data_IF_880347344748
#
_entry.id   IF_880347344748
#
_cell.length_a   1.000
_cell.length_b   1.000
_cell.length_c   1.000
_cell.angle_alpha   90.00
_cell.angle_beta   90.00
_cell.angle_gamma   90.00
#
_symmetry.space_group_name_H-M   'P 1'
#
loop_
_entity.id
_entity.type
_entity.pdbx_description
1 polymer ?
#
# COMPACT_ATOMS: atom_id res chain seq x y z
N UNK A 1 13.60 -11.85 5.43
CA UNK A 1 14.35 -11.54 4.83
C UNK A 1 15.33 -12.42 5.31
N UNK A 2 15.63 -13.84 4.80
CA UNK A 2 16.58 -15.05 5.36
C UNK A 2 18.10 -14.54 5.04
N UNK A 3 18.37 -13.84 3.42
CA UNK A 3 19.71 -13.34 3.31
C UNK A 3 19.70 -11.56 3.33
N UNK A 4 20.05 -11.42 4.73
CA UNK A 4 19.88 -10.15 4.91
C UNK A 4 20.95 -9.17 4.89
N UNK A 5 22.32 -9.80 4.82
CA UNK A 5 23.72 -9.40 4.14
C UNK A 5 23.66 -8.90 2.90
N UNK A 6 23.52 -9.86 1.66
CA UNK A 6 23.26 -9.16 0.46
C UNK A 6 21.82 -8.60 -0.10
N UNK A 7 20.62 -8.96 0.87
CA UNK A 7 19.48 -8.10 0.36
C UNK A 7 19.26 -6.89 1.01
N UNK A 8 19.82 -6.11 1.75
CA UNK A 8 19.78 -5.10 2.55
C UNK A 8 20.64 -4.07 1.57
N UNK A 9 21.74 -4.18 1.27
CA UNK A 9 22.76 -2.87 0.49
C UNK A 9 22.00 -3.46 -0.70
N UNK A 10 21.00 -4.18 -1.25
CA UNK A 10 20.93 -3.80 -2.54
C UNK A 10 19.74 -3.51 -2.66
N UNK A 11 18.71 -3.31 -1.65
CA UNK A 11 17.74 -2.20 -1.35
C UNK A 11 18.24 -0.82 -1.26
N UNK A 12 19.42 -0.37 -0.41
CA UNK A 12 19.81 1.15 -1.01
C UNK A 12 20.17 1.43 -2.23
N UNK A 13 20.84 0.32 -3.04
CA UNK A 13 21.16 1.10 -4.17
C UNK A 13 19.77 1.30 -5.37
N UNK A 14 18.58 0.45 -4.98
CA UNK A 14 17.57 1.12 -5.50
C UNK A 14 16.73 2.71 -5.79
N UNK A 15 16.80 3.51 -6.92
CA UNK A 15 16.26 4.74 -7.17
C UNK A 15 14.93 4.95 -6.44
N UNK A 16 13.91 3.93 -6.35
CA UNK A 16 12.33 4.35 -5.55
C UNK A 16 12.28 2.76 -5.18
N UNK A 17 11.48 3.14 -3.51
CA UNK A 17 11.32 1.88 -3.03
C UNK A 17 9.54 2.78 -2.82
N UNK A 18 8.99 1.58 -2.76
CA UNK A 18 7.63 1.62 -2.24
C UNK A 18 7.05 0.58 -1.42
N UNK A 19 6.76 0.56 -0.24
CA UNK A 19 6.35 -0.07 0.43
C UNK A 19 4.41 0.13 1.17
N UNK A 20 3.38 -0.96 0.27
CA UNK A 20 2.34 -0.83 0.73
C UNK A 20 1.91 -1.59 1.82
N UNK A 21 1.11 -1.09 3.08
CA UNK A 21 1.15 -1.95 4.36
C UNK A 21 0.29 -1.13 5.20
N UNK A 22 -0.25 -2.30 5.82
CA UNK A 22 -1.07 -1.97 7.32
C UNK A 22 -0.61 -1.33 8.27
N UNK A 23 0.71 -1.68 8.33
CA UNK A 23 1.09 -1.06 9.45
C UNK A 23 2.66 -1.23 8.89
N UNK A 24 3.77 -0.51 10.51
CA UNK A 24 4.76 -0.54 10.21
C UNK A 24 5.75 -1.66 10.50
N UNK A 25 6.55 -1.94 9.37
CA UNK A 25 7.40 -3.07 9.88
C UNK A 25 8.64 -2.81 9.42
N UNK A 26 9.92 -3.80 10.42
CA UNK A 26 11.40 -3.19 10.06
C UNK A 26 11.83 -3.06 9.10
N UNK A 27 11.26 -3.50 7.44
CA UNK A 27 11.97 -3.19 6.07
C UNK A 27 11.23 -2.05 6.31
N UNK A 28 10.64 -1.50 6.64
CA UNK A 28 10.36 0.29 6.01
C UNK A 28 11.55 0.90 6.36
N UNK A 29 12.41 0.82 7.34
CA UNK A 29 13.76 1.39 7.94
C UNK A 29 14.86 0.93 6.48
N UNK A 30 14.70 -0.10 5.12
CA UNK A 30 15.36 -0.22 4.67
C UNK A 30 15.11 0.68 3.63
N UNK A 31 15.55 2.22 3.11
CA UNK A 31 15.38 2.89 2.35
C UNK A 31 16.35 2.99 0.82
N UNK A 32 15.79 3.62 0.44
CA UNK A 32 15.97 3.84 -1.19
C UNK A 32 16.14 5.39 -1.23
N UNK A 33 17.07 5.35 -2.59
CA UNK A 33 17.15 6.81 -2.76
C UNK A 33 15.79 7.96 -2.47
N UNK A 34 14.73 7.72 -2.75
CA UNK A 34 13.38 7.67 -2.91
C UNK A 34 12.42 6.24 -2.19
N UNK A 35 11.99 6.76 -1.24
CA UNK A 35 11.36 5.71 -0.61
C UNK A 35 9.59 6.31 -0.14
N UNK A 36 8.61 6.03 -0.38
CA UNK A 36 7.51 5.66 -0.12
C UNK A 36 6.52 4.87 1.00
N UNK A 37 5.89 4.95 1.97
CA UNK A 37 4.60 4.17 2.44
C UNK A 37 3.82 4.49 2.12
N UNK A 38 3.21 3.90 1.53
CA UNK A 38 1.71 3.93 1.35
C UNK A 38 1.04 3.05 2.29
N UNK A 39 0.07 3.60 3.36
CA UNK A 39 -0.61 3.00 4.15
C UNK A 39 -2.45 2.56 3.37
N UNK A 40 -2.59 1.13 3.53
CA UNK A 40 -3.54 0.82 3.02
C UNK A 40 -4.72 -0.30 4.02
N UNK A 41 -6.07 -0.25 3.66
CA UNK A 41 -6.76 -1.20 4.54
C UNK A 41 -6.41 -2.20 4.97
N UNK A 42 -6.59 -2.98 6.33
CA UNK A 42 -6.11 -4.13 6.64
C UNK A 42 -7.93 -5.03 6.23
N UNK A 43 -7.39 -6.24 6.39
CA UNK A 43 -8.65 -7.54 5.97
C UNK A 43 -9.60 -7.05 6.58
N UNK A 44 -9.37 -6.76 7.98
CA UNK A 44 -10.57 -6.71 8.97
C UNK A 44 -11.23 -5.18 8.94
N UNK A 45 -10.74 -4.60 7.98
CA UNK A 45 -11.57 -3.12 8.12
C UNK A 45 -12.66 -3.27 6.57
N UNK A 46 -13.41 -2.10 6.54
CA UNK A 46 -14.06 -1.95 5.89
C UNK A 46 -13.88 -1.64 4.88
N UNK A 47 -13.56 -1.78 3.57
CA UNK A 47 -13.43 -1.32 2.15
C UNK A 47 -14.83 -0.79 1.57
N UNK A 48 -15.08 0.77 1.36
CA UNK A 48 -16.21 1.51 1.78
C UNK A 48 -16.15 2.04 0.56
N UNK A 49 -16.26 2.00 -1.29
CA UNK A 49 -16.00 2.65 -2.26
C UNK A 49 -17.20 3.30 -2.53
N UNK A 50 -17.71 4.34 -3.54
CA UNK A 50 -18.81 5.00 -4.16
C UNK A 50 -20.06 3.98 -4.91
N UNK A 51 -19.45 2.47 -5.03
CA UNK A 51 -19.97 1.42 -5.56
C UNK A 51 -20.54 0.40 -4.33
N UNK A 52 -20.31 1.06 -3.58
CA UNK A 52 -20.73 0.54 -2.05
C UNK A 52 -19.83 -0.37 -1.39
N UNK A 53 -19.57 -1.44 -0.81
CA UNK A 53 -18.88 -2.28 0.11
C UNK A 53 -18.51 -3.16 -0.72
N UNK A 54 -16.95 -3.51 -0.29
CA UNK A 54 -16.07 -4.52 -1.53
C UNK A 54 -15.66 -5.58 -0.77
N UNK A 55 -15.77 -6.96 -1.30
CA UNK A 55 -15.17 -7.67 -0.47
C UNK A 55 -14.37 -8.31 -1.43
N UNK A 56 -12.98 -9.38 -0.98
CA UNK A 56 -12.47 -9.91 -1.37
C UNK A 56 -12.69 -11.68 -1.41
N UNK A 57 -12.49 -12.48 -2.63
CA UNK A 57 -13.11 -13.98 -2.57
C UNK A 57 -11.88 -14.69 -2.09
N UNK A 58 -11.89 -15.82 -1.04
CA UNK A 58 -10.46 -16.51 -0.64
C UNK A 58 -10.85 -17.72 -1.13
N UNK A 59 -10.30 -18.62 -1.25
CA UNK A 59 -10.08 -19.71 -1.54
C UNK A 59 -9.36 -20.77 0.18
N UNK A 60 -9.69 -21.59 0.29
CA UNK A 60 -9.04 -22.40 1.85
C UNK A 60 -8.43 -24.13 1.24
N UNK A 61 -7.75 -24.46 1.78
CA UNK A 61 -7.00 -25.55 1.99
C UNK A 61 -8.69 -26.71 1.74
N UNK A 62 -9.12 -26.13 1.86
CA UNK A 62 -10.39 -27.75 1.15
C UNK A 62 -11.15 -27.35 -0.07
N UNK A 63 -11.09 -26.28 -0.88
CA UNK A 63 -10.97 -26.01 -2.41
C UNK A 63 -12.93 -24.96 -2.02
N UNK A 64 -12.82 -24.55 -0.82
CA UNK A 64 -14.03 -23.35 -0.86
C UNK A 64 -13.72 -22.11 -0.32
N UNK A 65 -14.42 -21.55 -1.91
CA UNK A 65 -14.20 -20.22 -2.00
C UNK A 65 -15.55 -19.32 -1.62
N UNK A 66 -14.88 -18.27 -0.36
CA UNK A 66 -16.32 -17.40 0.28
C UNK A 66 -15.58 -16.59 0.41
N UNK A 67 -16.72 -15.49 0.68
CA UNK A 67 -16.11 -13.85 0.85
C UNK A 67 -15.60 -13.22 2.12
N UNK A 68 -14.42 -12.58 2.16
CA UNK A 68 -13.54 -11.75 2.98
C UNK A 68 -13.44 -11.02 3.04
N UNK A 69 -14.58 -10.11 4.14
CA UNK A 69 -14.79 -8.73 4.26
C UNK A 69 -14.37 -8.44 5.49
N UNK A 70 -14.05 -7.24 5.91
CA UNK A 70 -13.83 -6.91 6.92
C UNK A 70 -15.18 -6.16 7.70
N UNK A 71 -15.16 -5.68 9.23
CA UNK A 71 -16.40 -5.59 9.77
C UNK A 71 -15.65 -4.23 10.67
N UNK A 72 -14.51 -3.75 11.05
CA UNK A 72 -14.23 -2.85 11.63
C UNK A 72 -14.20 -1.11 10.86
N UNK A 73 -14.39 -0.56 11.40
CA UNK A 73 -14.28 1.06 11.11
C UNK A 73 -12.66 0.86 10.41
N UNK A 74 -12.04 1.90 8.93
CA UNK A 74 -11.31 1.74 9.60
C UNK A 74 -10.43 2.96 10.60
N UNK A 75 -8.96 2.85 10.52
CA UNK A 75 -8.24 3.60 11.56
C UNK A 75 -8.05 5.06 11.41
N UNK A 76 -8.32 5.45 9.74
CA UNK A 76 -8.22 6.64 9.36
C UNK A 76 -8.78 6.88 7.90
N UNK A 77 -9.57 8.36 7.96
CA UNK A 77 -10.58 8.02 6.72
C UNK A 77 -9.40 8.18 5.14
N UNK A 78 -8.44 8.54 5.38
CA UNK A 78 -7.68 8.63 3.93
C UNK A 78 -6.88 7.10 3.39
N UNK A 79 -7.16 6.02 4.58
CA UNK A 79 -7.10 4.81 4.32
C UNK A 79 -7.43 4.66 2.53
N UNK A 80 -7.10 3.61 2.05
CA UNK A 80 -7.44 3.42 0.49
C UNK A 80 -7.25 1.52 0.77
N UNK A 81 -7.78 0.92 -0.13
CA UNK A 81 -7.76 -0.81 -0.55
C UNK A 81 -6.25 -0.72 -1.54
N UNK A 82 -5.91 -1.55 -1.19
CA UNK A 82 -4.43 -1.74 -2.32
C UNK A 82 -5.07 -1.75 -4.02
N UNK A 83 -6.04 -2.61 -4.15
CA UNK A 83 -6.35 -2.18 -5.56
C UNK A 83 -6.78 -0.55 -5.77
N UNK A 84 -7.17 0.14 -5.04
CA UNK A 84 -7.87 1.92 -4.82
C UNK A 84 -6.16 2.26 -5.01
N UNK A 85 -5.27 2.25 -4.36
CA UNK A 85 -4.00 2.32 -4.61
C UNK A 85 -3.32 2.33 -5.86
N UNK A 86 -3.57 1.06 -5.90
CA UNK A 86 -2.66 0.68 -7.04
C UNK A 86 -3.53 0.91 -8.63
N UNK A 87 -5.22 1.00 -8.59
CA UNK A 87 -5.48 1.64 -9.72
C UNK A 87 -5.44 3.75 -9.88
N UNK A 88 -5.17 3.98 -8.25
CA UNK A 88 -4.78 5.85 -8.43
C UNK A 88 -3.48 6.05 -8.92
N UNK A 89 -2.25 5.18 -9.24
CA UNK A 89 -1.35 5.19 -9.83
C UNK A 89 -1.22 5.05 -11.14
N UNK A 90 -2.20 4.52 -11.79
CA UNK A 90 -2.82 4.58 -13.78
C UNK A 90 -2.87 6.12 -13.71
N UNK A 91 -1.76 6.65 -14.51
CA UNK A 91 -1.82 7.29 -15.76
C UNK A 91 -2.41 7.58 -16.28
N UNK A 92 -3.85 8.34 -17.15
CA UNK A 92 -4.33 8.29 -18.04
C UNK A 92 -3.64 8.28 -19.60
N UNK A 93 -3.88 6.84 -20.53
CA UNK A 93 -3.06 6.47 -21.55
C UNK A 93 -3.12 8.00 -22.48
N UNK A 94 -2.12 8.45 -22.37
CA UNK A 94 -1.07 9.87 -23.11
C UNK A 94 0.51 9.93 -23.00
N UNK A 95 0.76 10.20 -24.07
CA UNK A 95 2.27 10.51 -23.97
C UNK A 95 2.89 11.01 -23.40
N UNK A 96 4.50 11.08 -22.46
CA UNK A 96 5.39 11.23 -22.10
C UNK A 96 5.22 12.57 -21.41
N UNK A 97 4.29 12.87 -20.48
CA UNK A 97 4.43 13.80 -19.97
C UNK A 97 5.01 13.74 -18.19
N UNK A 98 5.92 14.34 -17.70
CA UNK A 98 6.34 13.97 -16.80
C UNK A 98 5.92 13.62 -15.14
N UNK A 99 6.20 13.12 -15.11
CA UNK A 99 5.49 13.21 -13.09
C UNK A 99 5.27 14.57 -11.98
N UNK A 100 4.59 15.45 -12.61
CA UNK A 100 4.57 16.46 -11.94
C UNK A 100 4.46 16.18 -10.72
N UNK A 101 4.92 16.02 -9.49
CA UNK A 101 4.57 15.79 -8.50
C UNK A 101 3.45 16.79 -7.21
N UNK A 102 2.59 17.13 -7.80
CA UNK A 102 2.00 17.85 -7.33
C UNK A 102 0.89 17.50 -7.07
N UNK A 103 0.08 16.28 -6.94
CA UNK A 103 -1.03 15.44 -6.20
C UNK A 103 -0.10 14.98 -4.95
N UNK A 104 -0.33 16.30 -3.75
CA UNK A 104 0.23 16.25 -2.15
C UNK A 104 0.13 15.13 -1.38
N UNK A 105 1.16 14.34 -1.35
CA UNK A 105 1.26 13.06 -1.17
C UNK A 105 2.80 13.50 0.18
N UNK A 106 2.93 14.51 0.27
CA UNK A 106 4.14 15.02 1.06
C UNK A 106 3.51 14.92 2.39
N UNK A 107 3.28 14.34 3.09
CA UNK A 107 2.95 14.39 4.54
C UNK A 107 4.24 13.67 5.59
N UNK A 108 4.73 14.59 5.44
CA UNK A 108 5.78 14.62 6.71
C UNK A 108 5.40 13.82 7.52
N UNK A 109 5.86 12.80 8.16
CA UNK A 109 5.19 11.76 9.16
C UNK A 109 6.04 12.64 10.53
N UNK A 110 5.01 13.52 11.06
CA UNK A 110 5.25 14.01 12.13
C UNK A 110 5.24 13.00 13.47
N UNK A 111 6.15 12.81 14.17
CA UNK A 111 5.77 11.91 15.36
C UNK A 111 4.82 12.35 16.54
N UNK A 112 3.55 11.35 16.27
CA UNK A 112 2.96 11.40 17.67
C UNK A 112 2.88 10.16 18.70
N UNK A 113 3.50 10.29 19.41
CA UNK A 113 3.76 9.77 20.64
C UNK A 113 2.69 7.93 20.45
#
# INVERSE_FOLDING_TARGET
>A
MPDHERAFPAMRGLELSVHVGTKLNRSHLLTAKETFILPCLGRTELDLQASGRQSITVEDSMSMVHASSGKLKPASPMLRSEPAIVAGLRRPPCPPAKWTGSTSWKTTIAFAI
#
